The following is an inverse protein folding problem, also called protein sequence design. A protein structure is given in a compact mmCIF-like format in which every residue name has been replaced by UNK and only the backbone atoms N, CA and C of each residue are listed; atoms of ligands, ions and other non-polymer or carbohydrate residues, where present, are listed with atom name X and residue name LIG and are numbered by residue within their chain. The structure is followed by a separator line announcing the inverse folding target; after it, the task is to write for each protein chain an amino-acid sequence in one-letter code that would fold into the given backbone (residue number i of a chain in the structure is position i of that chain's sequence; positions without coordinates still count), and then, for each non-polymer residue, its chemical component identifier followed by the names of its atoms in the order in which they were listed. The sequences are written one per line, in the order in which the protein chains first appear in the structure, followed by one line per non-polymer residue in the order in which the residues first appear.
data_IF_497490619030
#
_entry.id   IF_497490619030
#
_cell.length_a   1.000
_cell.length_b   1.000
_cell.length_c   1.000
_cell.angle_alpha   90.00
_cell.angle_beta   90.00
_cell.angle_gamma   90.00
#
_symmetry.space_group_name_H-M   'P 1'
#
loop_
_entity.id
_entity.type
_entity.pdbx_description
1 polymer ?
#
# COMPACT_ATOMS: atom_id res chain seq x y z
N UNK A 1 -25.66 -16.55 -10.07
CA UNK A 1 -24.06 -17.13 -10.19
C UNK A 1 -23.43 -15.94 -9.54
N UNK A 2 -23.65 -15.59 -8.12
CA UNK A 2 -22.98 -14.68 -7.29
C UNK A 2 -21.83 -15.27 -6.25
N UNK A 3 -20.60 -14.91 -6.76
CA UNK A 3 -19.48 -15.98 -5.95
C UNK A 3 -18.22 -15.97 -6.44
N UNK A 4 -17.70 -15.41 -7.58
CA UNK A 4 -16.21 -15.14 -8.30
C UNK A 4 -15.33 -14.60 -8.31
N UNK A 5 -15.77 -13.41 -8.20
CA UNK A 5 -15.56 -11.81 -8.17
C UNK A 5 -14.64 -11.58 -6.67
N UNK A 6 -14.68 -12.35 -5.85
CA UNK A 6 -13.70 -12.77 -4.60
C UNK A 6 -12.55 -13.37 -4.76
N UNK A 7 -13.11 -14.33 -5.01
CA UNK A 7 -11.60 -15.27 -5.05
C UNK A 7 -10.80 -14.80 -6.08
N UNK A 8 -10.59 -14.18 -7.15
CA UNK A 8 -9.75 -13.89 -8.37
C UNK A 8 -9.11 -12.41 -7.90
N UNK A 9 -10.10 -11.68 -6.97
CA UNK A 9 -9.27 -10.51 -6.73
C UNK A 9 -8.16 -11.11 -5.47
N UNK A 10 -8.70 -12.09 -4.50
CA UNK A 10 -7.60 -12.57 -3.68
C UNK A 10 -6.74 -13.96 -4.71
N UNK A 11 -7.06 -14.48 -5.68
CA UNK A 11 -5.72 -15.15 -6.28
C UNK A 11 -4.68 -14.05 -6.86
N UNK A 12 -5.48 -12.68 -7.26
CA UNK A 12 -4.32 -11.86 -8.11
C UNK A 12 -3.69 -11.28 -7.18
N UNK A 13 -3.98 -11.12 -5.91
CA UNK A 13 -3.21 -10.43 -4.21
C UNK A 13 -2.23 -11.61 -3.80
N UNK A 14 -2.78 -12.93 -3.78
CA UNK A 14 -1.61 -13.74 -2.81
C UNK A 14 -0.80 -14.14 -4.46
N UNK A 15 -0.92 -13.93 -5.57
CA UNK A 15 -0.27 -14.31 -6.75
C UNK A 15 1.16 -13.09 -6.57
N UNK A 16 0.45 -11.67 -6.34
CA UNK A 16 1.19 -10.47 -6.70
C UNK A 16 2.29 -10.94 -5.58
N UNK A 17 2.07 -11.13 -4.22
CA UNK A 17 3.07 -11.66 -3.09
C UNK A 17 4.00 -12.65 -3.64
N UNK A 18 3.67 -13.62 -4.33
CA UNK A 18 4.38 -14.41 -5.40
C UNK A 18 5.18 -14.34 -5.96
N UNK A 19 5.28 -13.49 -6.71
CA UNK A 19 5.68 -12.80 -7.90
C UNK A 19 6.40 -11.60 -7.22
N UNK A 20 6.48 -11.13 -6.36
CA UNK A 20 7.34 -10.06 -5.47
C UNK A 20 8.33 -10.54 -4.82
N UNK A 21 8.08 -11.72 -4.56
CA UNK A 21 8.95 -12.92 -3.47
C UNK A 21 9.68 -13.30 -4.91
N UNK A 22 9.48 -14.27 -5.55
CA UNK A 22 10.28 -15.09 -6.28
C UNK A 22 11.13 -14.15 -7.67
N UNK A 23 10.95 -12.64 -7.66
CA UNK A 23 11.32 -11.84 -8.21
C UNK A 23 12.34 -10.99 -7.39
N UNK A 24 12.71 -11.71 -6.14
CA UNK A 24 13.59 -10.68 -5.15
C UNK A 24 12.83 -8.89 -5.06
N UNK A 25 11.78 -8.84 -5.04
CA UNK A 25 11.87 -7.57 -4.49
C UNK A 25 11.22 -7.64 -3.08
N UNK A 26 11.16 -8.53 -2.32
CA UNK A 26 10.86 -8.71 -0.89
C UNK A 26 11.59 -10.10 -0.34
N UNK A 27 12.02 -9.90 0.20
CA UNK A 27 12.88 -10.86 1.20
C UNK A 27 12.46 -11.75 2.70
N UNK A 28 12.26 -13.27 2.10
CA UNK A 28 11.27 -13.86 3.19
C UNK A 28 12.49 -14.02 4.72
N UNK A 29 11.29 -13.91 6.06
CA UNK A 29 12.09 -13.61 6.84
C UNK A 29 12.80 -12.25 6.93
N UNK A 30 12.95 -11.12 6.14
CA UNK A 30 13.48 -10.53 6.42
C UNK A 30 12.39 -8.98 6.78
N UNK A 31 12.49 -7.54 7.13
CA UNK A 31 11.62 -6.97 7.37
C UNK A 31 10.95 -6.16 6.45
N UNK A 32 10.22 -6.62 6.03
CA UNK A 32 9.09 -6.28 4.74
C UNK A 32 7.96 -5.32 5.40
N UNK A 33 7.76 -3.93 5.24
CA UNK A 33 6.66 -3.35 6.08
C UNK A 33 5.19 -3.68 5.42
N UNK A 34 4.05 -3.91 6.33
CA UNK A 34 3.33 -4.35 5.33
C UNK A 34 2.32 -3.41 4.86
N UNK A 35 2.45 -2.20 5.11
CA UNK A 35 2.03 -1.05 4.25
C UNK A 35 2.31 -0.64 2.53
N UNK A 36 3.79 -1.78 2.49
CA UNK A 36 4.46 -1.19 1.06
C UNK A 36 4.09 -3.33 0.37
N UNK A 37 3.94 -3.81 1.44
CA UNK A 37 3.50 -5.42 0.83
C UNK A 37 2.14 -5.61 0.51
N UNK A 38 1.46 -5.31 1.38
CA UNK A 38 0.05 -5.46 1.47
C UNK A 38 -0.31 -4.18 -0.19
N UNK A 39 -0.06 -2.95 0.41
CA UNK A 39 -0.29 -1.87 -0.85
C UNK A 39 0.10 -2.28 -1.99
N UNK A 40 0.96 -3.16 -2.76
CA UNK A 40 1.49 -3.22 -3.32
C UNK A 40 0.76 -4.73 -4.29
N UNK A 41 0.08 -4.98 -3.27
CA UNK A 41 -0.96 -6.21 -3.33
C UNK A 41 -2.03 -6.14 -3.94
N UNK A 42 -2.80 -5.03 -3.17
CA UNK A 42 -4.08 -4.44 -3.27
C UNK A 42 -3.68 -3.16 -4.38
N UNK A 43 -2.74 -3.09 -4.70
CA UNK A 43 -2.62 -2.44 -6.20
C UNK A 43 -2.92 -2.87 -7.99
N UNK A 44 -2.22 -3.70 -7.44
CA UNK A 44 -2.22 -4.82 -8.59
C UNK A 44 -3.91 -6.29 -8.39
N UNK A 45 -4.72 -6.13 -7.36
CA UNK A 45 -5.69 -6.53 -7.43
C UNK A 45 -6.65 -5.76 -8.61
N UNK A 46 -7.30 -6.68 -9.09
CA UNK A 46 -8.81 -6.48 -10.23
C UNK A 46 -9.51 -6.04 -9.63
N UNK A 47 -9.85 -4.67 -10.03
CA UNK A 47 -10.63 -4.13 -8.95
C UNK A 47 -12.07 -4.46 -9.49
N UNK A 48 -12.88 -4.69 -10.80
CA UNK A 48 -13.58 -5.21 -11.73
C UNK A 48 -13.61 -6.43 -12.45
N UNK A 49 -13.86 -7.76 -12.56
CA UNK A 49 -13.89 -8.42 -13.42
C UNK A 49 -15.03 -8.69 -14.58
N UNK A 50 -15.93 -8.01 -14.19
CA UNK A 50 -17.06 -7.93 -14.97
C UNK A 50 -17.45 -6.86 -16.11
N UNK A 51 -16.43 -6.33 -15.96
CA UNK A 51 -15.95 -4.77 -17.15
C UNK A 51 -15.47 -5.93 -18.33
N UNK A 52 -15.66 -5.94 -19.39
CA UNK A 52 -15.29 -5.94 -20.80
C UNK A 52 -14.22 -6.04 -21.14
N UNK A 53 -13.51 -5.17 -20.10
CA UNK A 53 -11.84 -4.81 -20.00
C UNK A 53 -11.01 -5.36 -19.45
N UNK A 54 -11.37 -6.71 -18.52
CA UNK A 54 -10.37 -7.50 -18.24
C UNK A 54 -9.32 -6.85 -17.22
N UNK A 55 -8.08 -7.47 -17.28
CA UNK A 55 -6.90 -7.12 -16.64
C UNK A 55 -5.75 -5.49 -17.08
N UNK A 56 -6.72 -5.07 -18.03
CA UNK A 56 -6.58 -3.63 -18.53
C UNK A 56 -7.21 -2.59 -17.38
N UNK A 57 -8.36 -2.93 -15.93
CA UNK A 57 -7.94 -2.38 -14.93
C UNK A 57 -7.34 -2.29 -13.75
N UNK A 58 -5.75 -2.39 -13.83
CA UNK A 58 -4.80 -3.11 -12.77
C UNK A 58 -4.53 -1.69 -12.58
N UNK A 59 -3.95 -1.38 -11.78
CA UNK A 59 -4.18 0.26 -11.63
C UNK A 59 -4.97 1.03 -11.29
N UNK A 60 -6.64 0.78 -11.68
CA UNK A 60 -7.11 2.09 -11.80
C UNK A 60 -7.44 2.13 -10.30
N UNK A 61 -8.01 3.33 -9.44
CA UNK A 61 -8.85 3.35 -8.32
C UNK A 61 -9.73 2.47 -7.90
N UNK A 62 -9.59 1.67 -6.91
CA UNK A 62 -10.60 1.23 -6.18
C UNK A 62 -11.59 1.57 -6.06
N UNK A 63 -12.94 1.14 -6.03
CA UNK A 63 -13.85 2.54 -6.03
C UNK A 63 -14.34 2.25 -4.08
N UNK A 64 -14.52 1.08 -3.83
CA UNK A 64 -14.57 0.74 -2.59
C UNK A 64 -13.63 0.46 -1.68
N UNK A 65 -11.96 1.02 -2.26
CA UNK A 65 -10.77 1.41 -1.11
C UNK A 65 -11.14 2.88 -1.25
N UNK A 66 -11.39 3.80 -2.12
CA UNK A 66 -11.80 4.94 -2.20
C UNK A 66 -12.78 5.21 -1.36
N UNK A 67 -13.72 4.74 -1.11
CA UNK A 67 -15.08 4.51 -0.46
C UNK A 67 -14.81 4.95 1.29
N UNK A 68 -13.72 3.62 1.70
CA UNK A 68 -12.97 3.26 2.87
C UNK A 68 -11.89 4.11 3.20
N UNK A 69 -11.49 4.92 2.80
CA UNK A 69 -10.51 5.92 2.42
C UNK A 69 -11.10 6.97 3.17
N UNK A 70 -12.15 7.38 2.05
CA UNK A 70 -13.03 8.21 2.30
C UNK A 70 -13.48 8.43 3.78
N UNK A 71 -14.25 7.48 4.07
CA UNK A 71 -14.94 7.55 5.22
C UNK A 71 -13.73 7.10 6.85
N UNK A 72 -13.02 6.47 6.13
CA UNK A 72 -11.70 7.13 7.66
C UNK A 72 -11.23 8.62 7.79
N UNK A 73 -11.32 9.14 6.93
CA UNK A 73 -10.27 11.08 7.07
C UNK A 73 -11.83 11.48 7.37
N UNK A 74 -13.18 11.52 7.57
CA UNK A 74 -14.56 11.86 8.31
C UNK A 74 -14.63 11.32 9.57
N UNK A 75 -13.79 10.49 10.39
CA UNK A 75 -13.81 9.94 11.80
C UNK A 75 -12.17 10.70 11.98
N UNK A 76 -11.84 11.66 13.08
CA UNK A 76 -11.28 11.82 13.70
C UNK A 76 -9.68 10.59 14.02
N UNK A 77 -10.29 9.61 13.93
CA UNK A 77 -8.95 8.24 14.32
C UNK A 77 -8.09 8.05 13.34
N UNK A 78 -8.14 8.36 12.01
CA UNK A 78 -7.14 8.05 11.48
C UNK A 78 -6.03 9.08 10.93
N UNK A 79 -5.87 10.34 11.60
CA UNK A 79 -4.74 10.61 11.08
C UNK A 79 -3.65 10.72 11.87
N UNK A 80 -3.47 8.97 12.75
CA UNK A 80 -2.31 9.04 13.04
C UNK A 80 -0.98 9.68 11.79
N UNK A 81 -0.09 10.11 11.95
CA UNK A 81 0.79 10.85 10.37
C UNK A 81 1.07 9.80 9.68
N UNK A 82 1.35 9.65 7.99
CA UNK A 82 2.09 8.55 7.31
C UNK A 82 3.08 8.22 8.50
N UNK A 83 4.25 8.53 9.03
CA UNK A 83 4.92 8.75 9.81
C UNK A 83 4.76 7.06 11.07
N UNK A 84 3.43 7.03 11.14
CA UNK A 84 2.36 6.01 11.56
C UNK A 84 2.38 4.64 10.88
N UNK A 85 1.85 4.84 9.64
CA UNK A 85 1.77 3.78 8.34
C UNK A 85 3.15 3.44 8.27
N UNK A 86 3.99 3.84 8.20
CA UNK A 86 5.59 3.69 7.51
C UNK A 86 6.62 3.25 8.90
N UNK A 87 6.44 3.63 10.26
CA UNK A 87 7.12 3.14 11.14
C UNK A 87 7.27 1.89 11.81
N UNK A 88 5.76 1.09 11.54
CA UNK A 88 5.84 0.49 11.91
C UNK A 88 4.66 -0.62 11.39
N UNK A 89 4.71 -2.00 11.91
CA UNK A 89 3.34 -2.79 11.76
C UNK A 89 2.13 -2.84 12.47
N UNK A 90 2.38 -1.88 13.42
CA UNK A 90 1.01 -1.50 14.82
C UNK A 90 -0.58 -1.42 14.09
N UNK A 91 -0.83 -0.88 13.46
CA UNK A 91 -1.82 -0.03 12.38
C UNK A 91 -2.55 -1.58 12.00
N UNK A 92 -1.66 -2.44 11.78
CA UNK A 92 -2.54 -4.14 10.71
C UNK A 92 -2.43 -4.69 12.14
N UNK A 93 -2.35 -4.43 13.63
CA UNK A 93 -1.84 -5.20 14.42
C UNK A 93 -3.60 -5.36 14.82
N UNK A 94 -4.32 -3.76 15.27
CA UNK A 94 -5.62 -3.71 15.86
C UNK A 94 -6.72 -3.96 15.04
N UNK A 95 -7.50 -4.48 15.59
CA UNK A 95 -8.96 -5.04 14.24
C UNK A 95 -9.94 -3.52 14.39
N UNK A 96 -9.57 -2.64 15.41
CA UNK A 96 -10.51 -1.78 14.78
C UNK A 96 -10.22 -0.60 13.77
N UNK A 97 -8.58 -0.71 13.31
CA UNK A 97 -7.92 0.59 12.79
C UNK A 97 -7.45 -0.37 11.30
N UNK A 98 -7.42 -2.27 11.02
CA UNK A 98 -7.25 -2.85 10.36
C UNK A 98 -7.57 -2.40 8.63
N UNK A 99 -8.54 -2.17 8.71
CA UNK A 99 -9.79 -2.05 7.36
C UNK A 99 -9.19 -0.57 6.47
N UNK A 100 -8.72 0.26 7.50
CA UNK A 100 -8.09 1.58 7.77
C UNK A 100 -6.87 1.47 7.02
N UNK A 101 -6.08 1.00 7.54
CA UNK A 101 -4.70 0.96 7.63
C UNK A 101 -4.57 0.36 6.43
N UNK A 102 -4.89 -0.54 5.67
CA UNK A 102 -5.43 -1.70 4.59
C UNK A 102 -5.85 -0.40 3.05
N UNK A 103 -6.60 0.06 3.29
CA UNK A 103 -7.12 1.47 2.53
C UNK A 103 -6.13 2.60 2.25
N UNK A 104 -5.52 3.04 3.40
CA UNK A 104 -4.58 3.94 3.10
C UNK A 104 -3.27 3.29 2.84
N UNK A 105 -2.55 2.48 2.98
CA UNK A 105 -1.33 1.26 2.37
C UNK A 105 -1.88 1.40 1.16
N UNK A 106 -2.92 1.09 0.52
CA UNK A 106 -3.40 0.75 -0.94
C UNK A 106 -3.44 2.43 -1.31
N UNK A 107 -4.17 3.38 -1.00
CA UNK A 107 -3.50 4.44 -1.78
C UNK A 107 -2.48 5.37 -1.83
N UNK A 108 -1.95 4.61 -0.50
CA UNK A 108 0.02 5.65 -0.32
C UNK A 108 0.96 5.37 -1.49
N UNK A 109 0.34 3.42 -1.36
CA UNK A 109 1.17 3.01 -2.35
C UNK A 109 0.70 3.31 -4.22
N UNK A 110 -0.61 3.84 -4.60
CA UNK A 110 -1.23 4.05 -5.53
C UNK A 110 -0.48 5.85 -5.96
N UNK A 111 -0.50 6.59 -5.34
CA UNK A 111 -0.27 7.88 -5.51
C UNK A 111 1.54 7.64 -5.52
N UNK A 112 2.49 7.15 -4.63
CA UNK A 112 3.87 6.74 -4.85
C UNK A 112 4.19 6.04 -5.99
N UNK A 113 3.37 5.35 -6.73
CA UNK A 113 3.81 4.60 -7.93
C UNK A 113 3.40 5.68 -9.17
N UNK A 114 2.57 6.81 -9.20
CA UNK A 114 1.50 7.82 -9.99
C UNK A 114 2.68 8.65 -10.16
N UNK A 115 3.20 9.50 -9.03
CA UNK A 115 3.75 10.42 -8.48
C UNK A 115 5.36 10.27 -8.27
N UNK A 116 5.83 9.31 -7.68
CA UNK A 116 7.27 9.41 -6.74
C UNK A 116 7.59 7.90 -7.04
N UNK A 117 6.87 7.19 -8.49
CA UNK A 117 7.97 5.85 -8.72
C UNK A 117 9.48 5.50 -8.89
N UNK A 118 10.02 6.62 -9.15
CA UNK A 118 11.26 6.87 -8.78
C UNK A 118 12.27 6.00 -7.32
N UNK A 119 11.50 6.75 -6.64
CA UNK A 119 11.40 7.10 -4.85
C UNK A 119 11.12 5.57 -4.78
N UNK A 120 9.68 5.18 -5.03
CA UNK A 120 9.56 4.16 -4.55
C UNK A 120 9.84 2.40 -5.00
N UNK A 121 10.69 2.72 -6.51
CA UNK A 121 11.32 1.50 -6.98
C UNK A 121 12.87 1.51 -5.87
N UNK A 122 13.28 2.90 -5.54
CA UNK A 122 14.19 3.07 -4.80
C UNK A 122 14.11 2.54 -2.99
N UNK A 123 13.13 2.44 -2.60
CA UNK A 123 12.46 1.66 -1.20
C UNK A 123 12.22 0.46 -0.97
N UNK A 124 11.36 0.20 -2.58
CA UNK A 124 11.26 -1.43 -2.48
C UNK A 124 13.07 -1.98 -2.75
N UNK A 125 13.85 -1.68 -3.69
CA UNK A 125 15.45 -2.22 -3.37
C UNK A 125 15.62 -2.13 -2.26
N UNK A 126 15.77 -1.12 -1.18
CA UNK A 126 16.23 -1.05 0.02
C UNK A 126 15.41 -2.26 0.81
N UNK A 127 14.60 -2.49 0.78
CA UNK A 127 13.71 -3.70 1.55
C UNK A 127 13.90 -4.74 0.83
N UNK A 128 14.66 -5.19 -0.30
CA UNK A 128 14.90 -6.29 -0.88
C UNK A 128 16.00 -6.25 -0.55
N UNK A 129 17.05 -5.77 0.09
CA UNK A 129 18.22 -6.17 0.77
C UNK A 129 18.30 -6.29 2.15
N UNK A 130 17.09 -6.59 2.49
CA UNK A 130 16.96 -6.32 4.32
C UNK A 130 17.66 -8.47 4.23
N UNK A 131 18.53 -8.21 6.03
CA UNK A 131 19.05 -9.28 5.92
C UNK A 131 17.82 -9.98 6.63
N UNK A 132 17.86 -11.45 6.45
CA UNK A 132 16.63 -12.39 6.99
C UNK A 132 16.66 -12.10 8.69
N UNK A 133 15.78 -12.59 9.80
CA UNK A 133 15.42 -12.41 10.57
C UNK A 133 16.11 -11.18 11.36
N UNK A 134 16.48 -9.96 11.28
CA UNK A 134 16.70 -8.70 11.25
C UNK A 134 15.42 -7.76 11.32
N UNK A 135 14.55 -7.55 12.61
CA UNK A 135 13.49 -6.74 12.66
C UNK A 135 14.48 -5.31 13.01
N UNK A 136 13.58 -4.62 12.24
CA UNK A 136 13.98 -2.93 11.99
C UNK A 136 13.25 -2.06 13.15
N UNK A 137 13.71 -1.43 13.97
CA UNK A 137 12.74 -0.23 14.90
C UNK A 137 12.13 0.63 13.98
N UNK A 138 11.46 1.20 14.49
CA UNK A 138 10.54 2.68 13.89
C UNK A 138 11.40 3.30 13.33
N UNK A 139 12.59 3.91 14.03
CA UNK A 139 13.46 4.99 13.37
C UNK A 139 14.26 4.01 12.29
N UNK A 140 14.39 3.09 12.25
CA UNK A 140 15.32 2.81 11.22
C UNK A 140 14.32 2.70 9.89
N UNK A 141 13.29 1.95 9.91
CA UNK A 141 12.21 1.99 8.92
C UNK A 141 12.13 3.39 8.41
N UNK A 142 12.01 4.68 8.98
CA UNK A 142 11.68 5.56 8.92
C UNK A 142 12.88 6.12 8.21
N UNK A 143 14.15 6.24 8.80
CA UNK A 143 15.33 6.44 8.34
C UNK A 143 15.15 6.20 6.61
N UNK A 144 14.83 4.90 6.39
CA UNK A 144 15.25 3.98 4.96
C UNK A 144 14.16 4.54 4.03
N UNK A 145 13.09 5.19 4.99
CA UNK A 145 12.24 5.56 3.96
C UNK A 145 12.89 7.60 3.41
N UNK A 146 12.89 7.91 4.63
CA UNK A 146 13.86 9.40 4.10
C UNK A 146 14.88 9.32 3.31
N UNK A 147 15.76 7.80 3.23
CA UNK A 147 16.98 8.20 2.23
C UNK A 147 16.58 7.36 0.88
N UNK A 148 15.19 6.89 0.79
CA UNK A 148 14.92 6.43 -0.85
C UNK A 148 13.70 7.83 -1.28
N UNK A 149 12.89 8.00 -0.49
CA UNK A 149 12.18 9.47 -0.79
C UNK A 149 12.57 10.94 -0.41
N UNK A 150 13.88 11.48 0.28
CA UNK A 150 14.64 12.38 0.53
C UNK A 150 13.65 13.28 1.28
N UNK A 151 12.71 12.63 2.19
CA UNK A 151 11.45 13.48 2.89
C UNK A 151 11.19 12.65 4.14
N UNK A 152 10.84 12.97 5.28
CA UNK A 152 10.00 12.19 6.28
C UNK A 152 8.58 12.21 5.34
N UNK A 153 7.98 10.31 5.77
CA UNK A 153 6.55 10.42 5.55
C UNK A 153 5.42 11.26 5.62
N UNK A 154 5.67 12.21 6.57
CA UNK A 154 4.91 13.33 7.01
C UNK A 154 4.70 14.46 5.94
N UNK A 155 5.95 14.88 5.19
CA UNK A 155 5.88 15.14 4.32
C UNK A 155 4.81 14.94 2.77
N UNK A 156 4.37 13.86 2.84
CA UNK A 156 3.54 13.60 1.82
C UNK A 156 2.03 13.52 1.90
N UNK A 157 1.86 13.90 3.13
CA UNK A 157 0.41 13.64 3.72
C UNK A 157 -0.40 14.94 2.97
N UNK A 158 -0.19 15.89 2.60
CA UNK A 158 -0.90 17.29 1.82
C UNK A 158 -0.96 16.67 0.25
N UNK A 159 -0.07 15.86 0.00
CA UNK A 159 -0.05 15.83 -1.70
C UNK A 159 -0.72 14.54 -1.75
N UNK A 160 -0.75 13.50 -0.72
CA UNK A 160 -2.01 12.17 -0.58
C UNK A 160 -3.12 12.62 -0.49
N UNK A 161 -3.45 13.45 0.37
CA UNK A 161 -4.59 14.04 0.37
C UNK A 161 -5.04 14.86 -1.07
N UNK A 162 -4.67 15.88 -1.93
CA UNK A 162 -4.91 16.38 -2.68
C UNK A 162 -4.83 15.18 -3.81
N UNK A 163 -3.72 14.72 -3.85
CA UNK A 163 -4.30 13.16 -4.86
C UNK A 163 -5.42 12.72 -4.75
N UNK A 164 -5.59 12.03 -3.57
CA UNK A 164 -6.95 11.44 -3.62
C UNK A 164 -8.22 12.77 -3.78
N UNK A 165 -8.10 13.50 -3.52
CA UNK A 165 -9.78 15.00 -3.81
C UNK A 165 -9.76 14.59 -5.83
N UNK A 166 -8.55 14.21 -6.42
CA UNK A 166 -8.42 14.12 -7.87
C UNK A 166 -8.75 13.22 -8.22
N UNK A 167 -9.47 12.09 -7.52
CA UNK A 167 -9.60 10.56 -7.80
C UNK A 167 -11.16 10.43 -7.65
N UNK A 168 -11.85 11.91 -7.39
CA UNK A 168 -13.00 11.56 -7.64
C UNK A 168 -14.19 10.91 -8.75
N UNK A 169 -14.69 10.25 -8.77
CA UNK A 169 -16.34 9.75 -9.63
C UNK A 169 -15.92 10.80 -10.97
N UNK A 170 -15.88 10.22 -12.09
CA UNK A 170 -16.10 10.87 -13.24
C UNK A 170 -17.76 10.58 -13.60
#
# INVERSE_FOLDING_TARGET
MIGNTSYVSTIAHEATHQIAFNSGMHTRYADNPIWLTEGMAMFFELPDLHSRSGWRTMGRVNPSRMLRFRDSLTTERMLDSLSSLTADDARFQNPENIEAAYAEAWLFTHFLIHSHRREYMAYLRICSEHTPLNWKTREERLREFEEAFGHSPMNFESQLRQYAAKQGPR
#
